data_IF_104407360519
#
_entry.id   IF_104407360519
#
_cell.length_a   1.000
_cell.length_b   1.000
_cell.length_c   1.000
_cell.angle_alpha   90.00
_cell.angle_beta   90.00
_cell.angle_gamma   90.00
#
_symmetry.space_group_name_H-M   'P 1'
#
loop_
_entity.id
_entity.type
_entity.pdbx_description
1 polymer ?
#
# COMPACT_ATOMS: atom_id res chain seq x y z
N UNK A 1 -1.31 -16.12 3.02
CA UNK A 1 -2.60 -15.56 3.36
C UNK A 1 -2.83 -13.76 3.90
N UNK A 2 -3.98 -13.74 3.46
CA UNK A 2 -4.23 -12.13 3.35
C UNK A 2 -4.03 -11.14 5.08
N UNK A 3 -3.67 -9.90 4.69
CA UNK A 3 -3.56 -9.08 5.63
C UNK A 3 -4.44 -8.51 6.84
N UNK A 4 -6.13 -8.98 6.57
CA UNK A 4 -7.29 -9.23 7.35
C UNK A 4 -7.34 -7.42 7.41
N UNK A 5 -7.07 -6.39 6.54
CA UNK A 5 -6.91 -4.99 7.50
C UNK A 5 -8.72 -4.64 7.16
N UNK A 6 -9.14 -3.46 7.71
CA UNK A 6 -10.26 -3.04 7.63
C UNK A 6 -10.71 -2.23 6.64
N UNK A 7 -11.66 -2.14 5.83
CA UNK A 7 -11.94 -1.23 4.65
C UNK A 7 -13.32 -0.21 5.09
N UNK A 8 -13.48 0.85 4.51
CA UNK A 8 -14.43 1.50 4.55
C UNK A 8 -15.95 0.86 3.64
N UNK A 9 -17.06 1.42 4.02
CA UNK A 9 -18.23 0.87 2.96
C UNK A 9 -18.49 2.22 1.62
N UNK A 10 -18.04 3.13 1.82
CA UNK A 10 -18.13 3.70 0.53
C UNK A 10 -16.84 4.85 0.02
N UNK A 11 -16.68 4.70 -1.23
CA UNK A 11 -15.98 6.30 -1.63
C UNK A 11 -15.85 7.25 -0.92
N UNK A 12 -14.38 7.45 -0.01
CA UNK A 12 -14.13 9.40 0.37
C UNK A 12 -14.41 9.03 1.90
N UNK A 13 -15.01 7.81 1.85
CA UNK A 13 -15.04 7.33 3.78
C UNK A 13 -13.66 7.69 4.17
N UNK A 14 -13.37 7.27 5.25
CA UNK A 14 -12.08 8.02 6.27
C UNK A 14 -11.32 6.42 6.36
N UNK A 15 -12.08 5.40 6.65
CA UNK A 15 -10.94 4.25 6.36
C UNK A 15 -10.87 3.80 4.90
N UNK A 16 -11.94 4.35 3.50
CA UNK A 16 -11.41 3.98 2.53
C UNK A 16 -10.30 4.84 2.12
N UNK A 17 -10.12 6.38 2.56
CA UNK A 17 -9.12 6.97 2.25
C UNK A 17 -7.63 6.72 3.04
N UNK A 18 -7.88 6.22 4.03
CA UNK A 18 -6.89 5.61 4.74
C UNK A 18 -6.26 3.86 3.99
N UNK A 19 -6.99 2.89 3.51
CA UNK A 19 -6.94 2.35 2.81
C UNK A 19 -6.14 2.56 1.35
N UNK A 20 -6.82 3.39 0.55
CA UNK A 20 -6.04 3.98 -0.24
C UNK A 20 -4.58 4.61 -0.04
N UNK A 21 -4.08 5.47 0.73
CA UNK A 21 -2.80 6.07 1.20
C UNK A 21 -2.39 4.38 1.62
N UNK A 22 -2.66 3.78 1.96
CA UNK A 22 -1.74 2.11 2.29
C UNK A 22 -1.42 1.54 0.69
N UNK A 23 -2.52 1.55 0.06
CA UNK A 23 -2.33 0.90 -1.46
C UNK A 23 -1.34 1.76 -2.08
N UNK A 24 -1.61 2.57 -1.89
CA UNK A 24 -0.66 3.66 -3.22
C UNK A 24 0.60 3.67 -2.45
N UNK A 25 0.65 3.95 -1.23
CA UNK A 25 2.45 3.96 -0.86
C UNK A 25 3.38 2.40 -0.79
N UNK A 26 2.05 1.15 -0.62
CA UNK A 26 2.24 0.03 -0.79
C UNK A 26 3.26 -0.37 -2.37
N UNK A 27 2.23 0.16 -3.04
CA UNK A 27 2.47 0.33 -4.76
C UNK A 27 4.27 1.02 -5.21
N UNK A 28 4.25 2.46 -4.74
CA UNK A 28 5.49 3.06 -4.53
C UNK A 28 6.44 2.55 -4.16
N UNK A 29 6.35 1.76 -2.81
CA UNK A 29 7.44 1.12 -2.16
C UNK A 29 8.05 -0.24 -3.11
N UNK A 30 6.73 -1.36 -3.49
CA UNK A 30 7.28 -1.86 -4.17
C UNK A 30 7.90 -1.86 -5.47
N UNK A 31 7.12 -0.69 -6.14
CA UNK A 31 7.99 -0.29 -7.16
C UNK A 31 9.23 -0.19 -7.34
N UNK A 32 9.52 0.94 -5.90
CA UNK A 32 11.14 0.82 -5.78
C UNK A 32 11.74 -0.06 -5.39
N UNK A 33 11.05 -1.06 -4.96
CA UNK A 33 12.00 -2.36 -4.35
C UNK A 33 12.22 -3.42 -5.41
N UNK A 34 11.62 -3.42 -6.47
CA UNK A 34 11.85 -4.15 -7.46
C UNK A 34 12.01 -3.59 -9.29
N UNK A 35 12.21 -2.32 -8.96
CA UNK A 35 13.11 -1.19 -9.77
C UNK A 35 12.23 -1.07 -10.54
N UNK A 36 10.88 -0.85 -10.72
CA UNK A 36 9.81 -0.04 -11.42
C UNK A 36 9.80 1.15 -11.29
N UNK A 37 9.62 2.28 -12.47
CA UNK A 37 9.70 3.37 -12.23
C UNK A 37 8.17 3.71 -11.59
N UNK A 38 7.22 4.27 -10.69
CA UNK A 38 6.30 4.71 -10.37
C UNK A 38 6.08 5.88 -10.75
N UNK A 39 5.38 5.58 -11.95
CA UNK A 39 5.25 7.64 -12.41
C UNK A 39 3.77 7.76 -12.09
N UNK A 40 3.93 9.17 -11.46
CA UNK A 40 2.66 9.87 -10.19
C UNK A 40 1.72 9.69 -11.71
N UNK A 41 0.17 9.21 -11.22
CA UNK A 41 -0.88 9.22 -11.97
C UNK A 41 -1.69 10.83 -11.56
N UNK A 42 -2.59 11.56 -12.38
CA UNK A 42 -3.20 12.36 -11.90
C UNK A 42 -4.12 12.51 -10.59
N UNK A 43 -4.61 10.73 -10.48
CA UNK A 43 -5.46 10.61 -9.31
C UNK A 43 -4.62 10.67 -8.04
N UNK A 44 -3.06 10.57 -8.36
CA UNK A 44 -2.32 10.81 -6.79
C UNK A 44 -2.15 12.16 -6.15
N UNK A 45 -2.28 13.30 -7.11
CA UNK A 45 -2.26 13.99 -6.52
C UNK A 45 -3.80 15.11 -5.88
N UNK A 46 -5.02 14.11 -6.02
CA UNK A 46 -6.21 13.99 -5.10
C UNK A 46 -6.37 13.86 -3.50
N UNK A 47 -5.04 13.05 -3.27
CA UNK A 47 -5.34 12.56 -2.03
C UNK A 47 -4.38 13.10 -0.98
N UNK A 48 -3.27 14.16 -1.73
CA UNK A 48 -2.18 14.61 -1.19
C UNK A 48 -2.69 15.73 -0.12
N UNK A 49 -3.41 16.52 -0.75
CA UNK A 49 -4.17 17.61 0.44
C UNK A 49 -4.70 17.17 1.39
N UNK A 50 -5.26 16.09 1.93
CA UNK A 50 -6.14 15.25 2.37
C UNK A 50 -5.33 14.86 3.44
N UNK A 51 -4.18 14.39 2.92
CA UNK A 51 -3.05 13.02 3.77
C UNK A 51 -2.33 14.76 4.40
N UNK A 52 -2.21 15.77 3.86
CA UNK A 52 -0.87 16.73 3.74
C UNK A 52 -1.83 17.34 5.72
N UNK A 53 -3.16 17.80 5.56
CA UNK A 53 -4.24 18.30 6.65
C UNK A 53 -3.98 17.32 7.63
N UNK A 54 -3.99 15.84 7.28
CA UNK A 54 -4.06 14.59 8.27
C UNK A 54 -3.04 14.60 8.83
N UNK A 55 -1.60 14.73 8.32
CA UNK A 55 -0.16 14.53 8.76
C UNK A 55 0.15 15.69 9.83
N UNK A 56 -0.67 17.11 9.45
CA UNK A 56 -0.38 18.10 10.13
C UNK A 56 -1.38 17.92 11.69
N UNK A 57 -2.49 17.48 11.64
CA UNK A 57 -3.59 17.29 12.74
C UNK A 57 -2.25 16.44 13.37
N UNK A 58 -2.09 15.04 13.11
CA UNK A 58 -1.70 13.98 13.94
C UNK A 58 -0.40 12.99 12.72
N UNK A 59 0.44 13.55 13.28
CA UNK A 59 1.72 12.82 12.41
C UNK A 59 1.72 11.10 13.01
N UNK A 60 1.27 11.14 14.32
CA UNK A 60 1.55 9.20 14.45
C UNK A 60 0.58 8.66 13.41
N UNK A 61 -0.15 9.34 13.02
CA UNK A 61 -0.88 8.20 11.92
C UNK A 61 -0.19 8.13 11.02
N UNK A 62 0.91 8.81 10.36
CA UNK A 62 1.68 8.29 9.27
C UNK A 62 2.49 6.68 9.90
N UNK A 63 3.09 7.22 10.97
CA UNK A 63 3.77 5.74 11.34
C UNK A 63 3.34 4.67 11.24
N UNK A 64 1.37 4.89 11.72
CA UNK A 64 0.82 3.42 12.48
C UNK A 64 0.52 2.73 10.15
N UNK A 65 0.11 3.78 9.14
CA UNK A 65 0.10 3.58 8.14
C UNK A 65 1.11 2.77 7.18
N UNK A 66 2.29 3.31 7.79
CA UNK A 66 3.69 2.88 7.41
C UNK A 66 3.91 1.31 7.91
N UNK A 67 3.68 0.62 9.60
CA UNK A 67 3.48 -0.56 9.69
C UNK A 67 2.48 -1.20 8.56
N UNK A 68 1.49 -0.88 8.09
CA UNK A 68 0.90 -1.50 7.22
C UNK A 68 1.35 -1.51 5.82
N UNK A 69 1.92 -0.69 5.64
CA UNK A 69 2.66 -0.43 4.29
C UNK A 69 3.39 -1.71 4.00
N UNK A 70 4.35 -1.81 5.16
CA UNK A 70 5.28 -2.44 5.33
C UNK A 70 5.37 -3.93 4.85
N UNK A 71 3.92 -4.46 5.86
CA UNK A 71 3.19 -5.62 6.26
C UNK A 71 3.04 -6.36 4.64
N UNK A 72 2.42 -5.12 4.01
CA UNK A 72 1.75 -5.33 2.62
C UNK A 72 2.82 -5.51 1.53
N UNK A 73 4.39 -4.36 0.76
CA UNK A 73 4.56 -4.47 0.55
C UNK A 73 5.92 -6.34 0.68
N UNK A 74 6.13 -6.83 2.45
CA UNK A 74 6.63 -8.05 2.23
C UNK A 74 6.04 -9.22 2.14
N UNK A 75 4.59 -8.83 2.31
CA UNK A 75 3.80 -9.99 1.77
C UNK A 75 3.92 -10.33 0.45
N UNK A 76 4.27 -9.47 -0.37
CA UNK A 76 3.93 -8.91 -1.84
C UNK A 76 4.96 -9.77 -2.44
N UNK A 77 6.27 -9.26 -1.66
CA UNK A 77 7.62 -9.37 -2.19
C UNK A 77 7.86 -10.90 -1.69
N UNK A 78 7.58 -11.53 -0.86
CA UNK A 78 7.76 -12.78 -0.18
C UNK A 78 6.85 -13.71 -1.10
N UNK A 79 6.03 -13.56 -1.71
CA UNK A 79 4.98 -14.17 -2.98
C UNK A 79 5.57 -14.09 -4.30
N UNK A 80 6.28 -13.08 -4.63
CA UNK A 80 6.67 -12.39 -5.95
C UNK A 80 8.17 -13.63 -5.88
N UNK A 81 9.07 -13.77 -4.84
CA UNK A 81 10.38 -14.20 -5.01
C UNK A 81 10.44 -15.86 -4.12
N UNK A 82 9.18 -16.27 -4.16
CA UNK A 82 8.99 -17.60 -3.73
C UNK A 82 9.31 -18.64 -5.00
N UNK A 83 9.98 -19.68 -5.13
CA UNK A 83 10.32 -20.29 -5.56
C UNK A 83 9.29 -21.10 -6.60
N UNK A 84 9.11 -20.91 -8.16
CA UNK A 84 8.28 -21.61 -8.48
C UNK A 84 8.69 -23.42 -8.57
N UNK A 85 7.80 -24.01 -7.53
CA UNK A 85 8.02 -25.83 -7.66
C UNK A 85 7.15 -25.84 -8.74
N UNK A 86 7.87 -26.11 -10.16
CA UNK A 86 7.73 -27.07 -11.22
C UNK A 86 7.39 -28.00 -10.57
N UNK A 87 5.87 -28.84 -10.60
CA UNK A 87 5.41 -30.22 -10.75
C UNK A 87 6.53 -31.19 -11.37
N UNK A 88 7.23 -31.98 -10.79
CA UNK A 88 8.14 -32.84 -11.52
C UNK A 88 7.26 -33.68 -12.42
N UNK A 89 7.54 -33.81 -13.59
CA UNK A 89 7.18 -34.34 -14.82
C UNK A 89 6.68 -35.92 -14.73
N UNK A 90 5.74 -36.22 -14.54
CA UNK A 90 4.81 -37.44 -13.78
C UNK A 90 5.56 -38.57 -15.32
#
# INVERSE_FOLDING_TARGET
>A
QRLNRTFGSFFGDALYAREELVAELTAALCGAFFGYAAVPQENNAAYLKHWLTKLKEEPAFLVEILGDVNKAAKMIADKVTEPINEPAAA
#
